data_IF_570760834248
#
_entry.id   IF_570760834248
#
_cell.length_a   1.000
_cell.length_b   1.000
_cell.length_c   1.000
_cell.angle_alpha   90.00
_cell.angle_beta   90.00
_cell.angle_gamma   90.00
#
_symmetry.space_group_name_H-M   'P 1'
#
loop_
_entity.id
_entity.type
_entity.pdbx_description
1 polymer ?
#
# COMPACT_ATOMS: atom_id res chain seq x y z
N UNK A 1 -0.16 -25.18 2.62
CA UNK A 1 1.14 -24.84 1.70
C UNK A 1 2.50 -24.92 1.84
N UNK A 2 3.34 -25.62 1.20
CA UNK A 2 4.57 -25.62 1.94
C UNK A 2 5.68 -24.23 2.90
N UNK A 3 6.08 -24.08 3.56
CA UNK A 3 6.82 -23.41 4.15
C UNK A 3 7.88 -22.37 2.62
N UNK A 4 7.98 -22.92 2.27
CA UNK A 4 9.34 -22.67 0.97
C UNK A 4 8.18 -22.30 -0.16
N UNK A 5 7.12 -21.91 -0.49
CA UNK A 5 6.11 -21.36 -1.19
C UNK A 5 5.05 -20.32 -0.52
N UNK A 6 5.78 -19.43 0.76
CA UNK A 6 5.21 -18.30 1.25
C UNK A 6 5.69 -17.29 0.18
N UNK A 7 6.55 -17.00 -0.41
CA UNK A 7 6.68 -16.19 -1.44
C UNK A 7 5.34 -15.79 -2.73
N UNK A 8 4.30 -16.82 -2.91
CA UNK A 8 3.28 -16.98 -3.40
C UNK A 8 2.22 -16.18 -2.63
N UNK A 9 2.26 -15.92 -1.68
CA UNK A 9 0.89 -14.80 -0.59
C UNK A 9 1.16 -13.59 -1.24
N UNK A 10 2.46 -12.86 -0.79
CA UNK A 10 2.19 -11.52 -1.60
C UNK A 10 2.56 -11.49 -2.85
N UNK A 11 2.51 -12.51 -3.84
CA UNK A 11 2.59 -12.36 -5.06
C UNK A 11 1.00 -12.36 -5.32
N UNK A 12 0.17 -13.63 -5.13
CA UNK A 12 -1.31 -13.49 -5.39
C UNK A 12 -1.87 -12.22 -5.02
N UNK A 13 -1.55 -11.72 -3.58
CA UNK A 13 -1.98 -10.40 -2.82
C UNK A 13 -1.88 -8.91 -4.20
N UNK A 14 -0.84 -9.29 -4.82
CA UNK A 14 -0.06 -8.20 -5.66
C UNK A 14 -1.53 -8.58 -7.13
N UNK A 15 -1.45 -9.52 -7.48
CA UNK A 15 -2.57 -9.85 -8.73
C UNK A 15 -3.98 -9.67 -8.17
N UNK A 16 -4.44 -10.28 -7.51
CA UNK A 16 -5.67 -9.97 -6.78
C UNK A 16 -6.11 -8.26 -6.26
N UNK A 17 -5.28 -7.62 -6.41
CA UNK A 17 -4.87 -6.30 -5.80
C UNK A 17 -5.18 -5.16 -7.01
N UNK A 18 -5.00 -5.97 -8.34
CA UNK A 18 -4.61 -5.04 -9.73
C UNK A 18 -6.28 -5.62 -10.10
N UNK A 19 -6.25 -6.81 -10.24
CA UNK A 19 -7.99 -7.30 -10.71
C UNK A 19 -8.70 -6.33 -9.70
N UNK A 20 -8.80 -6.50 -8.50
CA UNK A 20 -9.64 -5.73 -7.58
C UNK A 20 -10.10 -4.32 -8.15
N UNK A 21 -9.10 -3.86 -8.23
CA UNK A 21 -9.04 -2.22 -9.23
C UNK A 21 -9.46 -1.93 -10.62
N UNK A 22 -9.24 -2.90 -11.60
CA UNK A 22 -9.04 -2.84 -12.90
C UNK A 22 -10.48 -3.39 -13.83
N UNK A 23 -10.98 -5.09 -12.88
CA UNK A 23 -12.33 -5.49 -13.10
C UNK A 23 -13.05 -4.62 -12.74
N UNK A 24 -13.99 -3.88 -11.85
CA UNK A 24 -14.90 -3.21 -11.15
C UNK A 24 -14.52 -1.94 -12.02
N UNK A 25 -13.09 -1.29 -12.78
CA UNK A 25 -13.53 -0.37 -13.21
C UNK A 25 -14.25 -0.55 -14.92
N UNK A 26 -13.18 -1.73 -15.49
CA UNK A 26 -13.85 -2.15 -16.96
C UNK A 26 -15.07 -2.19 -17.06
N UNK A 27 -16.14 -2.91 -16.07
CA UNK A 27 -17.54 -3.59 -16.02
C UNK A 27 -17.90 -2.00 -15.60
N UNK A 28 -18.05 -0.85 -14.86
CA UNK A 28 -17.83 0.19 -14.80
C UNK A 28 -18.17 1.35 -15.94
N UNK A 29 -17.21 0.78 -16.69
CA UNK A 29 -17.00 2.08 -18.32
C UNK A 29 -18.11 1.07 -19.19
N UNK A 30 -17.79 0.07 -18.80
CA UNK A 30 -18.94 -0.93 -20.00
C UNK A 30 -20.49 -0.76 -19.45
N UNK A 31 -20.51 -1.04 -18.63
CA UNK A 31 -22.03 -0.42 -18.26
C UNK A 31 -22.16 1.14 -17.80
N UNK A 32 -21.83 2.16 -18.67
CA UNK A 32 -21.83 2.96 -18.42
C UNK A 32 -22.02 3.88 -16.94
N UNK A 33 -22.25 3.14 -16.20
CA UNK A 33 -22.08 3.86 -14.47
C UNK A 33 -20.45 4.56 -14.53
N UNK A 34 -19.60 4.65 -15.07
CA UNK A 34 -18.55 5.70 -15.32
C UNK A 34 -18.52 6.09 -15.97
N UNK A 35 -17.88 7.70 -16.85
CA UNK A 35 -17.51 8.05 -17.85
C UNK A 35 -15.77 7.68 -18.08
N UNK A 36 -15.40 6.92 -19.45
CA UNK A 36 -14.36 6.00 -19.72
C UNK A 36 -13.22 7.01 -19.49
N UNK A 37 -13.02 7.43 -18.27
CA UNK A 37 -11.56 8.12 -17.57
C UNK A 37 -11.65 8.08 -15.92
N UNK A 38 -10.44 7.84 -15.69
CA UNK A 38 -10.09 6.71 -14.12
C UNK A 38 -11.07 7.80 -13.54
N UNK A 39 -11.90 6.70 -12.72
CA UNK A 39 -12.18 7.38 -11.43
C UNK A 39 -11.41 7.29 -10.06
N UNK A 40 -11.80 8.10 -8.64
CA UNK A 40 -11.53 7.76 -7.75
C UNK A 40 -11.16 5.97 -7.66
N UNK A 41 -10.54 5.39 -7.19
CA UNK A 41 -10.03 3.97 -6.89
C UNK A 41 -11.15 3.63 -5.73
N UNK A 42 -11.33 4.06 -5.09
CA UNK A 42 -12.06 4.40 -3.66
C UNK A 42 -13.81 4.72 -4.45
N UNK A 43 -14.00 4.94 -5.87
CA UNK A 43 -15.48 5.35 -6.00
C UNK A 43 -15.68 4.02 -6.95
N UNK A 44 -14.98 3.74 -7.37
CA UNK A 44 -14.70 2.10 -8.58
C UNK A 44 -15.14 0.99 -8.24
N UNK A 45 -15.88 0.76 -6.83
CA UNK A 45 -16.49 -0.33 -6.21
C UNK A 45 -15.57 -1.17 -5.65
N UNK A 46 -14.93 -1.23 -4.63
CA UNK A 46 -14.22 -2.34 -3.86
C UNK A 46 -14.85 -3.37 -3.49
N UNK A 47 -14.75 -4.67 -4.22
CA UNK A 47 -15.21 -5.32 -3.54
C UNK A 47 -14.45 -6.17 -2.81
N UNK A 48 -15.03 -7.59 -2.27
CA UNK A 48 -14.81 -8.14 -0.81
C UNK A 48 -13.83 -8.34 0.37
N UNK A 49 -13.45 -7.88 1.37
CA UNK A 49 -12.74 -8.02 2.23
C UNK A 49 -11.62 -9.00 2.92
N UNK A 50 -11.63 -9.97 1.95
CA UNK A 50 -10.59 -11.82 2.15
C UNK A 50 -9.80 -11.70 1.71
N UNK A 51 -8.89 -10.71 0.76
CA UNK A 51 -7.82 -10.40 0.11
C UNK A 51 -7.05 -9.73 1.24
N UNK A 52 -7.56 -9.08 2.24
CA UNK A 52 -6.66 -8.11 2.99
C UNK A 52 -6.45 -8.45 4.32
N UNK A 53 -6.94 -10.18 4.79
CA UNK A 53 -6.49 -10.55 6.07
C UNK A 53 -4.95 -11.56 5.44
N UNK A 54 -4.95 -11.71 4.20
CA UNK A 54 -3.71 -11.79 3.60
C UNK A 54 -2.34 -11.18 4.03
N UNK A 55 -3.11 -9.99 3.64
CA UNK A 55 -1.92 -8.60 4.44
C UNK A 55 -1.17 -9.24 5.76
N UNK A 56 -2.18 -9.42 6.64
CA UNK A 56 -0.94 -9.85 8.05
C UNK A 56 -0.81 -11.02 8.15
N UNK A 57 -1.06 -11.83 7.52
CA UNK A 57 -0.32 -13.02 7.53
C UNK A 57 0.79 -12.77 6.71
N UNK A 58 1.09 -11.96 5.72
CA UNK A 58 2.17 -11.53 4.91
C UNK A 58 3.33 -10.81 6.08
N UNK A 59 2.82 -9.74 6.91
CA UNK A 59 3.66 -9.09 7.67
C UNK A 59 3.92 -9.79 9.02
N UNK A 60 3.25 -10.51 9.64
CA UNK A 60 3.41 -11.87 10.39
C UNK A 60 4.85 -13.29 9.80
N UNK A 61 4.55 -13.32 8.60
CA UNK A 61 5.21 -14.17 8.08
C UNK A 61 6.78 -13.15 7.71
N UNK A 62 6.66 -11.55 7.51
CA UNK A 62 7.84 -11.03 7.28
C UNK A 62 8.73 -11.00 8.82
N UNK A 63 7.88 -10.50 9.61
CA UNK A 63 8.26 -10.06 11.25
C UNK A 63 9.14 -11.79 11.86
N UNK A 64 8.47 -12.67 11.29
CA UNK A 64 9.14 -14.04 11.49
C UNK A 64 10.52 -14.08 11.24
N UNK A 65 10.69 -13.82 9.68
CA UNK A 65 11.43 -14.10 8.91
C UNK A 65 12.56 -13.16 9.38
N UNK A 66 12.11 -11.96 9.97
CA UNK A 66 13.13 -10.56 10.08
C UNK A 66 14.37 -10.91 11.77
N UNK A 67 13.08 -11.17 12.58
CA UNK A 67 13.71 -12.37 13.68
C UNK A 67 14.62 -13.46 13.42
N UNK A 68 14.29 -14.42 12.71
CA UNK A 68 15.76 -15.47 12.38
C UNK A 68 16.82 -14.67 11.86
N UNK A 69 16.56 -13.82 11.00
CA UNK A 69 17.59 -12.99 10.47
C UNK A 69 18.46 -12.42 11.71
N UNK A 70 17.90 -11.83 12.55
CA UNK A 70 18.53 -11.29 14.00
C UNK A 70 19.00 -11.98 14.70
N UNK A 71 18.39 -13.33 14.94
CA UNK A 71 19.18 -14.89 16.10
C UNK A 71 20.32 -14.97 14.97
N UNK A 72 20.34 -15.58 14.25
CA UNK A 72 21.45 -15.84 12.80
C UNK A 72 22.58 -14.25 13.26
N UNK A 73 22.44 -13.42 12.89
CA UNK A 73 23.72 -12.15 13.45
C UNK A 73 24.47 -12.32 14.68
N UNK A 74 23.22 -12.56 15.55
CA UNK A 74 24.40 -12.79 16.94
C UNK A 74 24.97 -13.82 17.48
N UNK A 75 23.93 -15.06 16.75
CA UNK A 75 25.26 -16.28 16.90
C UNK A 75 26.27 -15.93 15.79
N UNK A 76 26.42 -15.59 14.80
CA UNK A 76 27.71 -16.25 14.08
C UNK A 76 28.57 -15.23 13.80
N UNK A 77 28.19 -13.59 14.06
CA UNK A 77 28.96 -12.46 13.83
C UNK A 77 29.85 -12.49 15.07
N UNK A 78 31.23 -12.28 14.81
CA UNK A 78 32.19 -11.57 15.70
C UNK A 78 32.28 -10.22 15.78
N UNK A 79 31.86 -9.46 17.05
CA UNK A 79 32.32 -7.77 16.50
C UNK A 79 30.69 -7.57 15.92
N UNK A 80 29.56 -7.53 16.54
CA UNK A 80 28.42 -6.73 15.65
C UNK A 80 28.33 -5.16 16.27
N UNK A 81 28.80 -4.33 15.64
CA UNK A 81 28.72 -3.06 15.40
C UNK A 81 27.06 -2.08 15.89
N UNK A 82 26.25 -3.23 15.91
CA UNK A 82 24.92 -2.67 15.54
C UNK A 82 23.64 -3.14 16.79
N UNK A 83 23.03 -2.18 16.97
CA UNK A 83 22.33 -2.14 18.39
C UNK A 83 21.21 -3.33 17.82
N UNK A 84 20.91 -4.91 18.10
CA UNK A 84 20.10 -5.98 17.58
C UNK A 84 18.88 -5.79 18.56
N UNK A 85 18.66 -5.05 19.43
CA UNK A 85 17.43 -4.99 20.52
C UNK A 85 16.80 -3.70 19.91
N UNK A 86 17.15 -3.19 19.46
CA UNK A 86 16.87 -1.91 18.76
C UNK A 86 16.18 -2.05 17.62
N UNK A 87 17.01 -3.27 16.98
CA UNK A 87 16.09 -3.77 15.29
C UNK A 87 14.96 -4.76 15.71
N UNK A 88 14.83 -5.56 16.75
CA UNK A 88 14.11 -6.07 17.21
C UNK A 88 12.58 -5.98 17.35
N UNK A 89 12.84 -4.40 18.39
CA UNK A 89 11.98 -3.54 19.34
C UNK A 89 11.30 -3.20 17.48
N UNK A 90 11.93 -2.55 16.55
CA UNK A 90 11.48 -2.24 15.35
C UNK A 90 11.14 -3.01 14.48
N UNK A 91 11.32 -4.48 14.43
CA UNK A 91 10.49 -5.66 13.75
C UNK A 91 9.41 -5.29 14.41
N UNK A 92 9.39 -5.71 15.70
CA UNK A 92 7.75 -5.72 16.38
C UNK A 92 7.21 -4.09 16.25
N UNK A 93 7.48 -3.24 15.86
CA UNK A 93 6.68 -2.00 15.27
C UNK A 93 6.23 -1.92 13.98
N UNK A 94 6.93 -2.89 13.56
CA UNK A 94 7.25 -2.94 11.85
C UNK A 94 5.31 -3.61 11.78
N UNK A 95 5.40 -4.76 12.43
CA UNK A 95 4.30 -5.84 12.28
C UNK A 95 3.42 -5.01 12.65
N UNK A 96 2.97 -4.27 13.46
CA UNK A 96 1.90 -3.53 14.26
C UNK A 96 1.65 -2.10 13.36
N UNK A 97 2.67 -1.75 12.55
CA UNK A 97 2.29 -0.89 10.91
C UNK A 97 1.52 -1.48 10.06
N UNK A 98 1.99 -2.70 9.95
CA UNK A 98 1.53 -3.68 8.32
C UNK A 98 -0.02 -4.02 8.98
N UNK A 99 -0.31 -4.16 10.12
CA UNK A 99 -1.57 -4.69 10.82
C UNK A 99 -2.47 -3.52 10.56
N UNK A 100 -2.55 -1.86 10.80
CA UNK A 100 -2.70 -1.05 10.92
C UNK A 100 -2.79 -0.74 9.76
N UNK A 101 -1.62 -0.90 8.39
CA UNK A 101 -2.49 -0.87 6.79
C UNK A 101 -3.28 -1.77 6.65
N UNK A 102 -3.27 -2.73 7.32
CA UNK A 102 -4.59 -4.11 6.70
C UNK A 102 -5.59 -3.42 7.39
N UNK A 103 -5.88 -3.00 8.31
CA UNK A 103 -7.15 -2.51 8.93
C UNK A 103 -7.77 -1.56 7.99
N UNK A 104 -6.62 -0.39 7.27
CA UNK A 104 -7.42 1.31 6.71
C UNK A 104 -7.50 0.42 5.64
N UNK A 105 -6.70 -0.65 4.69
CA UNK A 105 -7.32 -1.40 3.31
C UNK A 105 -9.14 -1.77 3.91
N UNK A 106 -8.82 -2.84 4.76
CA UNK A 106 -10.58 -3.45 4.55
C UNK A 106 -11.43 -2.09 5.11
N UNK A 107 -10.35 -1.20 5.73
CA UNK A 107 -11.66 0.09 6.33
C UNK A 107 -12.15 0.74 5.05
N UNK A 108 -11.52 1.53 4.21
CA UNK A 108 -11.20 2.09 3.01
C UNK A 108 -12.41 1.07 2.20
N UNK A 109 -12.29 -0.27 1.71
CA UNK A 109 -12.63 -1.07 1.05
C UNK A 109 -14.52 -1.23 1.38
N UNK A 110 -14.41 -1.29 2.59
CA UNK A 110 -16.27 -1.18 3.14
C UNK A 110 -16.84 0.12 3.32
N UNK A 111 -16.24 1.07 3.62
CA UNK A 111 -16.82 2.68 4.01
C UNK A 111 -16.04 3.32 2.85
N UNK A 112 -17.87 3.71 2.04
CA UNK A 112 -17.41 4.65 0.71
C UNK A 112 -17.69 5.75 1.15
N UNK A 113 -16.87 6.42 0.68
CA UNK A 113 -16.47 8.22 0.51
C UNK A 113 -17.64 8.72 0.86
N UNK A 114 -18.39 8.58 -0.10
CA UNK A 114 -19.79 8.97 -0.14
C UNK A 114 -20.68 9.16 0.60
N UNK A 115 -20.96 8.11 1.72
CA UNK A 115 -21.95 7.38 3.10
C UNK A 115 -21.18 7.69 4.27
N UNK A 116 -19.46 7.98 4.60
CA UNK A 116 -19.01 8.10 5.52
C UNK A 116 -17.78 8.52 4.78
N UNK A 117 -17.79 9.97 4.95
CA UNK A 117 -16.42 11.01 4.32
C UNK A 117 -15.58 10.65 5.64
N UNK A 118 -15.48 11.33 6.64
CA UNK A 118 -14.55 11.52 7.86
C UNK A 118 -14.02 9.81 7.88
N UNK A 119 -14.85 9.14 8.28
CA UNK A 119 -14.17 7.49 8.60
C UNK A 119 -13.67 6.90 6.75
N UNK A 120 -14.40 7.18 5.96
CA UNK A 120 -13.07 6.93 4.99
C UNK A 120 -11.86 7.39 4.81
N UNK A 121 -11.68 9.06 5.28
CA UNK A 121 -10.19 9.41 5.39
C UNK A 121 -9.71 9.00 6.05
N UNK A 122 -10.06 8.63 7.86
CA UNK A 122 -9.22 7.97 8.98
C UNK A 122 -8.85 6.59 8.23
N UNK A 123 -9.57 6.29 7.58
CA UNK A 123 -8.98 4.83 6.89
C UNK A 123 -7.92 4.78 6.47
N UNK A 124 -8.44 5.57 4.94
CA UNK A 124 -7.35 6.33 3.69
C UNK A 124 -5.73 6.71 4.74
N UNK A 125 -5.71 7.24 5.95
CA UNK A 125 -4.67 7.54 6.44
C UNK A 125 -3.82 6.45 7.03
N UNK A 126 -5.14 5.25 8.06
CA UNK A 126 -4.39 4.24 8.02
C UNK A 126 -3.60 3.34 7.28
N UNK A 127 -3.99 3.48 5.86
CA UNK A 127 -2.81 2.64 4.52
C UNK A 127 -2.01 3.50 4.60
N UNK A 128 -2.04 5.03 4.14
CA UNK A 128 -0.84 5.58 3.57
C UNK A 128 0.33 5.69 4.93
N UNK A 129 -0.16 6.33 5.63
CA UNK A 129 1.36 6.15 6.89
C UNK A 129 1.99 5.03 8.03
N UNK A 130 1.29 4.30 8.01
CA UNK A 130 1.81 2.85 7.83
C UNK A 130 2.55 2.50 7.18
N UNK A 131 1.72 2.24 6.00
CA UNK A 131 2.83 1.77 4.63
C UNK A 131 4.27 2.58 4.53
N UNK A 132 4.08 3.83 4.94
CA UNK A 132 5.00 5.05 4.72
C UNK A 132 6.08 4.79 5.62
N UNK A 133 5.55 4.47 6.90
CA UNK A 133 6.62 4.38 8.02
C UNK A 133 6.84 2.86 8.10
N UNK A 134 6.39 1.70 7.34
CA UNK A 134 6.67 0.32 6.92
C UNK A 134 7.55 0.23 5.82
N UNK A 135 7.60 1.32 4.92
CA UNK A 135 8.45 1.34 3.75
C UNK A 135 9.73 1.89 4.33
N UNK A 136 9.86 2.89 4.80
CA UNK A 136 11.10 3.27 5.68
C UNK A 136 12.33 2.61 6.25
N UNK A 137 11.60 2.11 7.75
CA UNK A 137 12.08 1.09 7.85
C UNK A 137 12.50 -0.07 7.86
N UNK A 138 11.76 -0.44 6.70
CA UNK A 138 11.99 -1.96 6.02
C UNK A 138 13.01 -1.66 4.79
N UNK A 139 13.39 -0.70 4.63
CA UNK A 139 14.74 0.08 4.03
C UNK A 139 15.86 -0.20 4.68
N UNK A 140 15.22 1.03 5.63
CA UNK A 140 16.92 0.84 7.01
C UNK A 140 16.98 -0.52 6.66
N UNK A 141 16.64 -1.46 7.62
CA UNK A 141 16.69 -2.77 8.25
C UNK A 141 17.52 -3.57 6.91
N UNK A 142 16.82 -3.56 5.52
CA UNK A 142 17.17 -4.10 4.65
C UNK A 142 18.78 -3.59 4.20
N UNK A 143 19.42 -2.52 4.40
CA UNK A 143 20.42 -2.21 4.16
C UNK A 143 21.22 -2.48 5.26
N UNK A 144 20.96 -2.70 6.48
CA UNK A 144 21.76 -3.22 7.76
C UNK A 144 22.08 -4.73 7.38
N UNK A 145 21.28 -5.45 6.62
CA UNK A 145 20.91 -7.07 6.22
C UNK A 145 22.00 -6.91 5.33
N UNK A 146 21.74 -6.19 4.16
CA UNK A 146 22.97 -6.01 3.40
C UNK A 146 24.28 -5.87 3.21
N UNK A 147 24.99 -5.66 4.65
CA UNK A 147 26.43 -5.31 4.90
C UNK A 147 26.66 -6.82 5.48
N UNK A 148 25.99 -7.38 5.86
CA UNK A 148 25.99 -8.93 6.44
C UNK A 148 25.60 -10.29 5.17
N UNK A 149 25.63 -9.57 3.70
CA UNK A 149 25.25 -10.60 2.91
C UNK A 149 23.74 -11.12 2.74
N UNK A 150 22.78 -10.46 3.69
CA UNK A 150 21.62 -11.64 3.93
C UNK A 150 20.93 -11.16 2.96
N UNK A 151 20.68 -9.81 2.81
CA UNK A 151 19.62 -9.45 1.93
C UNK A 151 20.12 -8.48 0.44
N UNK A 152 19.25 -8.66 -0.41
CA UNK A 152 19.87 -7.26 -1.36
C UNK A 152 19.67 -6.04 -0.82
N UNK A 153 20.35 -5.10 -1.31
CA UNK A 153 20.20 -3.79 -1.11
C UNK A 153 18.92 -3.19 -1.76
N UNK A 154 18.50 -2.25 -0.95
CA UNK A 154 16.51 -2.11 -0.91
C UNK A 154 16.36 -0.88 -1.88
N UNK A 155 17.39 -0.67 -3.36
CA UNK A 155 17.39 0.03 -4.49
C UNK A 155 15.65 0.23 -4.69
N UNK A 156 14.94 -0.57 -4.90
CA UNK A 156 13.53 -0.40 -5.33
C UNK A 156 12.50 -0.48 -4.64
N UNK A 157 12.99 -0.27 -2.62
CA UNK A 157 11.80 -0.07 -1.83
C UNK A 157 12.35 1.29 -1.52
N UNK A 158 13.55 2.05 -1.62
CA UNK A 158 14.17 3.63 -1.88
C UNK A 158 13.44 4.19 -3.02
N UNK A 159 13.05 3.65 -4.14
CA UNK A 159 12.40 4.21 -4.82
C UNK A 159 10.80 4.33 -5.01
N UNK A 160 10.54 3.26 -4.25
CA UNK A 160 9.10 2.83 -3.78
C UNK A 160 8.84 4.41 -2.58
N UNK A 161 9.23 4.30 -1.94
CA UNK A 161 9.28 4.97 -0.95
C UNK A 161 9.32 6.62 -1.44
N UNK A 162 10.13 7.41 -1.86
CA UNK A 162 10.16 8.23 -2.73
C UNK A 162 9.35 8.24 -3.82
N UNK A 163 8.59 7.62 -4.28
CA UNK A 163 7.75 7.94 -5.24
C UNK A 163 6.17 7.96 -4.42
N UNK A 164 6.27 6.88 -3.59
CA UNK A 164 4.73 7.10 -3.09
C UNK A 164 4.38 8.41 -2.11
N UNK A 165 5.78 9.11 -1.61
CA UNK A 165 5.93 10.58 -0.81
C UNK A 165 5.29 11.86 -2.04
N UNK A 166 6.29 11.55 -3.04
CA UNK A 166 5.69 12.32 -4.34
C UNK A 166 4.72 12.26 -4.77
N UNK A 167 3.98 10.97 -5.24
CA UNK A 167 2.41 10.70 -5.48
C UNK A 167 1.71 11.36 -4.42
N UNK A 168 1.75 11.26 -3.52
CA UNK A 168 0.74 11.60 -2.13
C UNK A 168 0.79 12.63 -2.18
N UNK A 169 1.79 13.75 -1.90
CA UNK A 169 1.93 15.08 -2.18
C UNK A 169 1.29 15.54 -3.22
N UNK A 170 1.07 15.24 -4.94
CA UNK A 170 0.38 16.01 -5.87
C UNK A 170 -0.74 15.07 -6.00
N UNK A 171 -1.33 13.78 -5.44
CA UNK A 171 -2.54 13.77 -5.20
C UNK A 171 -3.30 14.98 -4.01
N UNK A 172 -2.90 15.06 -3.17
CA UNK A 172 -3.59 16.32 -2.32
C UNK A 172 -3.41 17.62 -2.92
N UNK A 173 -1.88 18.17 -3.68
CA UNK A 173 -2.01 19.36 -4.51
C UNK A 173 -3.21 19.30 -5.58
N UNK A 174 -3.52 18.63 -6.23
CA UNK A 174 -4.22 17.96 -7.44
C UNK A 174 -5.97 18.57 -6.94
N UNK A 175 -6.31 17.77 -6.07
CA UNK A 175 -7.54 17.57 -5.29
C UNK A 175 -7.58 19.07 -4.47
N UNK A 176 -6.78 19.93 -3.95
CA UNK A 176 -7.26 21.27 -3.54
C UNK A 176 -6.85 22.01 -4.84
N UNK A 177 -6.52 21.88 -5.58
CA UNK A 177 -6.41 22.57 -6.83
C UNK A 177 -7.99 22.20 -7.90
N UNK A 178 -7.97 20.70 -7.87
CA UNK A 178 -9.53 20.94 -8.38
C UNK A 178 -10.94 21.71 -7.67
N UNK A 179 -10.63 21.69 -6.49
CA UNK A 179 -12.02 22.24 -5.53
C UNK A 179 -11.92 23.90 -5.60
N UNK A 180 -10.66 24.57 -5.64
CA UNK A 180 -10.73 26.14 -5.54
C UNK A 180 -10.69 26.13 -7.08
N UNK A 181 -10.20 25.56 -7.97
CA UNK A 181 -10.19 26.24 -9.54
C UNK A 181 -11.50 25.72 -9.94
N UNK A 182 -12.55 24.63 -9.32
CA UNK A 182 -13.87 24.37 -9.26
C UNK A 182 -14.92 25.53 -9.05
N UNK A 183 -14.85 26.24 -10.39
CA UNK A 183 -15.86 27.64 -9.94
C UNK A 183 -17.27 26.97 -9.84
N UNK A 184 -17.72 27.04 -8.67
CA UNK A 184 -19.07 26.54 -7.49
C UNK A 184 -19.25 25.29 -7.74
N UNK A 185 -18.12 24.84 -7.04
CA UNK A 185 -17.61 23.45 -7.04
C UNK A 185 -17.90 23.43 -5.50
N UNK A 186 -18.70 23.45 -5.18
CA UNK A 186 -19.19 22.81 -3.16
C UNK A 186 -18.51 21.96 -2.43
N UNK A 187 -17.85 22.10 -0.98
CA UNK A 187 -17.80 20.75 -0.53
C UNK A 187 -18.43 19.91 -0.68
N UNK A 188 -19.82 19.99 -0.53
CA UNK A 188 -20.82 19.44 -0.99
C UNK A 188 -20.94 18.30 -1.97
N UNK A 189 -21.00 19.48 -3.27
CA UNK A 189 -20.53 18.55 -4.54
C UNK A 189 -19.79 17.68 -4.37
N UNK A 190 -18.67 17.92 -4.22
CA UNK A 190 -17.45 17.28 -3.67
C UNK A 190 -18.04 15.45 -3.12
N UNK A 191 -18.72 15.42 -2.06
CA UNK A 191 -19.25 14.49 -1.24
C UNK A 191 -20.54 13.43 -2.35
N UNK A 192 -21.01 14.57 -3.39
CA UNK A 192 -21.79 13.40 -3.93
C UNK A 192 -21.01 12.21 -5.11
N UNK A 193 -21.08 11.50 -5.06
CA UNK A 193 -20.89 10.32 -6.00
C UNK A 193 -21.10 10.64 -7.34
N UNK A 194 -22.31 11.06 -7.85
CA UNK A 194 -22.64 10.99 -9.20
C UNK A 194 -21.80 12.32 -10.09
N UNK A 195 -21.73 13.41 -8.65
CA UNK A 195 -21.15 14.61 -9.78
C UNK A 195 -19.80 13.63 -9.89
N UNK A 196 -18.87 13.38 -8.94
CA UNK A 196 -17.44 12.77 -9.22
C UNK A 196 -17.44 11.85 -10.20
N UNK A 197 -18.19 10.98 -10.40
CA UNK A 197 -18.32 10.08 -11.70
C UNK A 197 -18.49 10.70 -12.79
N UNK A 198 -19.47 12.15 -13.22
CA UNK A 198 -19.57 12.96 -14.29
C UNK A 198 -18.91 13.92 -14.01
N UNK A 199 -17.81 14.28 -13.52
CA UNK A 199 -17.25 15.78 -13.02
C UNK A 199 -17.52 16.16 -14.83
N UNK A 200 -18.34 17.76 -14.65
CA UNK A 200 -18.03 18.60 -15.92
C UNK A 200 -17.26 18.90 -16.75
N UNK A 201 -16.81 18.61 -17.92
CA UNK A 201 -15.63 18.69 -18.47
C UNK A 201 -15.27 20.03 -18.90
N UNK A 202 -16.05 21.26 -18.95
CA UNK A 202 -15.80 22.31 -19.21
C UNK A 202 -15.73 23.06 -18.01
N UNK A 203 -15.42 22.21 -16.63
CA UNK A 203 -15.00 23.25 -15.08
C UNK A 203 -13.68 22.92 -15.01
N UNK A 204 -13.51 24.77 -14.45
CA UNK A 204 -11.48 24.44 -14.62
C UNK A 204 -10.98 23.84 -14.06
N UNK A 205 -11.66 23.51 -12.81
CA UNK A 205 -11.21 22.15 -12.10
C UNK A 205 -11.24 21.25 -12.79
N UNK A 206 -11.74 20.50 -13.78
CA UNK A 206 -11.76 19.08 -14.34
C UNK A 206 -10.58 18.24 -14.66
N UNK A 207 -9.52 18.94 -15.27
CA UNK A 207 -8.25 18.33 -15.59
C UNK A 207 -7.12 18.15 -14.23
N UNK A 208 -7.43 18.85 -13.32
CA UNK A 208 -7.07 18.51 -11.80
C UNK A 208 -7.31 17.59 -11.24
N UNK A 209 -8.56 17.13 -11.25
CA UNK A 209 -9.50 15.98 -10.34
C UNK A 209 -9.12 14.86 -11.37
N UNK A 210 -8.90 14.93 -12.47
CA UNK A 210 -8.58 13.71 -13.53
C UNK A 210 -6.76 13.36 -13.29
N UNK A 211 -5.81 14.43 -12.71
CA UNK A 211 -4.52 14.00 -12.32
C UNK A 211 -4.88 13.55 -11.15
N UNK A 212 -5.62 13.83 -9.90
CA UNK A 212 -5.84 13.50 -8.82
C UNK A 212 -6.33 11.75 -8.66
N UNK A 213 -7.24 11.68 -9.70
CA UNK A 213 -7.67 10.27 -9.76
C UNK A 213 -6.49 9.65 -10.59
N UNK A 214 -5.73 10.18 -11.41
CA UNK A 214 -4.64 8.96 -11.55
C UNK A 214 -3.79 9.28 -10.64
N UNK A 215 -3.05 10.16 -9.75
CA UNK A 215 -2.58 9.92 -8.74
C UNK A 215 -2.91 8.94 -7.35
N UNK A 216 -4.18 9.16 -7.13
CA UNK A 216 -4.50 7.94 -6.22
C UNK A 216 -4.06 6.67 -6.93
N UNK A 217 -4.99 6.19 -8.47
CA UNK A 217 -4.64 4.86 -8.34
C UNK A 217 -2.84 4.50 -8.61
N UNK A 218 -2.04 5.83 -8.51
CA UNK A 218 -0.45 5.43 -8.51
C UNK A 218 -0.38 4.86 -6.78
N UNK A 219 -0.76 5.37 -6.07
CA UNK A 219 -0.77 5.19 -4.81
C UNK A 219 -1.22 3.37 -4.46
N UNK A 220 -2.31 3.42 -5.29
CA UNK A 220 -2.92 2.23 -4.83
C UNK A 220 -1.71 0.87 -5.68
N UNK A 221 -1.42 1.45 -7.15
CA UNK A 221 -0.33 0.43 -7.99
C UNK A 221 1.09 0.60 -6.94
N UNK A 222 1.01 1.42 -6.14
CA UNK A 222 3.01 1.60 -5.31
C UNK A 222 2.71 0.09 -4.35
N UNK A 223 1.40 -0.29 -3.79
CA UNK A 223 1.19 -1.01 -2.55
C UNK A 223 1.25 -2.52 -3.81
N UNK A 224 1.07 -2.83 -4.95
CA UNK A 224 1.07 -3.64 -5.46
C UNK A 224 2.79 -4.08 -6.09
N UNK A 225 3.40 -2.90 -5.71
CA UNK A 225 5.16 -2.96 -6.37
C UNK A 225 5.48 -3.44 -4.89
N UNK A 226 5.29 -2.47 -3.88
CA UNK A 226 5.70 -3.48 -2.52
C UNK A 226 5.15 -4.80 -2.56
N UNK A 227 4.09 -5.71 -2.83
CA UNK A 227 4.02 -7.04 -2.79
C UNK A 227 4.80 -7.56 -3.26
N UNK A 228 5.12 -7.40 -4.38
CA UNK A 228 6.31 -7.61 -5.59
C UNK A 228 7.27 -7.93 -4.97
N UNK A 229 8.09 -6.99 -4.04
CA UNK A 229 9.03 -6.68 -3.68
C UNK A 229 9.32 -7.49 -2.50
N UNK A 230 8.02 -7.76 -1.42
CA UNK A 230 8.25 -8.93 -0.33
C UNK A 230 8.28 -9.91 -0.97
N UNK A 231 7.60 -10.29 -2.39
CA UNK A 231 7.34 -11.63 -2.79
C UNK A 231 9.07 -12.21 -3.39
N UNK A 232 9.78 -11.29 -3.82
CA UNK A 232 11.17 -11.71 -3.80
C UNK A 232 11.90 -11.99 -3.09
N UNK A 233 11.26 -11.41 -2.03
CA UNK A 233 12.83 -11.25 -0.73
C UNK A 233 12.18 -13.21 0.10
N UNK A 234 11.14 -13.68 0.27
CA UNK A 234 10.42 -14.57 0.32
C UNK A 234 10.94 -15.45 -0.53
N UNK A 235 11.14 -15.35 -1.84
CA UNK A 235 11.65 -16.50 -2.85
C UNK A 235 13.01 -16.66 -2.40
N UNK A 236 14.02 -15.64 -2.32
CA UNK A 236 15.46 -15.52 -1.72
C UNK A 236 15.49 -16.39 -0.64
N UNK A 237 14.82 -16.12 0.33
CA UNK A 237 15.04 -17.05 1.84
C UNK A 237 14.80 -18.31 1.55
N UNK A 238 15.71 -19.33 1.77
CA UNK A 238 15.41 -20.57 1.98
C UNK A 238 15.56 -21.42 3.06
N UNK A 239 15.48 -20.92 4.07
CA UNK A 239 15.47 -21.27 5.54
C UNK A 239 14.05 -21.62 5.75
N UNK A 240 13.35 -21.94 5.14
CA UNK A 240 11.88 -21.59 6.11
C UNK A 240 11.48 -22.58 6.56
N UNK A 241 11.88 -23.51 6.69
CA UNK A 241 11.79 -24.71 7.45
C UNK A 241 12.60 -24.76 9.02
N UNK A 242 13.12 -23.81 9.63
CA UNK A 242 14.05 -23.61 10.30
C UNK A 242 12.94 -22.59 11.22
N UNK A 243 11.92 -21.72 10.94
CA UNK A 243 10.83 -20.82 11.10
C UNK A 243 10.26 -21.18 12.06
N UNK A 244 9.82 -21.42 13.28
CA UNK A 244 8.35 -21.99 14.10
C UNK A 244 7.54 -20.69 13.48
N UNK A 245 6.01 -20.75 13.09
CA UNK A 245 5.33 -19.81 12.76
C UNK A 245 3.66 -19.82 13.85
#
# INVERSE_FOLDING_TARGET
MKKNHFWMLPLFLALTNVLACFVPYAISVHTGFVDPILPYVSDAGSGPIAAHYFVMIIGWIRYKQLNFYFENIKTNVINVDCDMAKLETLNRRLLYAFFLTAWGLIGVGNFRLSETFYLHWMFAFLIIFPTSYYLYFTCYMSRILSRFGIESYPVSLIILLISQIIIFILFVIMIIIALYAGDGVTFNAFFDLSFRLHWPKNQAGYVYHCLSSVFEWLIFLSNVILCFCLSNRFRQFKQWNRIEF
#
